data_IF_070188025556
#
_entry.id   IF_070188025556
#
_cell.length_a   1.000
_cell.length_b   1.000
_cell.length_c   1.000
_cell.angle_alpha   90.00
_cell.angle_beta   90.00
_cell.angle_gamma   90.00
#
_symmetry.space_group_name_H-M   'P 1'
#
loop_
_entity.id
_entity.type
_entity.pdbx_description
1 polymer ?
#
# COMPACT_ATOMS: atom_id res chain seq x y z
N UNK A 1 1.96 -11.79 -27.74
CA UNK A 1 1.13 -10.69 -27.13
C UNK A 1 0.28 -11.78 -26.10
N UNK A 2 0.38 -11.40 -25.23
CA UNK A 2 0.53 -12.09 -23.55
C UNK A 2 -1.13 -12.24 -23.65
N UNK A 3 -1.80 -13.20 -23.17
CA UNK A 3 -3.26 -13.38 -23.35
C UNK A 3 -3.77 -12.38 -21.86
N UNK A 4 -4.50 -11.90 -22.04
CA UNK A 4 -5.23 -11.39 -21.54
C UNK A 4 -6.00 -12.10 -20.05
N UNK A 5 -5.14 -12.01 -18.61
CA UNK A 5 -6.07 -12.68 -17.37
C UNK A 5 -7.26 -12.75 -17.51
N UNK A 6 -7.97 -13.24 -16.60
CA UNK A 6 -9.66 -13.21 -16.39
C UNK A 6 -9.62 -12.04 -14.76
N UNK A 7 -8.44 -12.07 -14.50
CA UNK A 7 -8.50 -11.25 -13.10
C UNK A 7 -7.07 -10.99 -12.69
N UNK A 8 -6.95 -10.00 -12.28
CA UNK A 8 -5.12 -9.24 -12.02
C UNK A 8 -5.44 -8.91 -10.39
N UNK A 9 -4.55 -9.44 -9.34
CA UNK A 9 -5.09 -8.73 -8.00
C UNK A 9 -3.97 -8.03 -7.79
N UNK A 10 -4.33 -6.22 -7.77
CA UNK A 10 -3.31 -5.25 -6.72
C UNK A 10 -3.38 -5.44 -5.60
N UNK A 11 -2.29 -5.36 -5.23
CA UNK A 11 -1.98 -5.08 -3.55
C UNK A 11 -1.20 -4.22 -3.22
N UNK A 12 -1.97 -2.95 -2.16
CA UNK A 12 -0.82 -1.86 -1.89
C UNK A 12 -0.04 -2.17 -0.53
N UNK A 13 0.81 -1.75 -0.20
CA UNK A 13 1.66 -2.48 1.03
C UNK A 13 1.76 -1.67 2.47
N UNK A 14 1.58 -0.28 2.58
CA UNK A 14 1.59 0.53 3.71
C UNK A 14 0.55 0.53 4.80
N UNK A 15 0.04 -0.13 5.50
CA UNK A 15 -0.86 -0.53 6.16
C UNK A 15 -1.94 -1.37 5.69
N UNK A 16 -1.80 -1.80 4.23
CA UNK A 16 -2.23 -3.14 4.26
C UNK A 16 -1.51 -4.50 4.47
N UNK A 17 -0.33 -4.67 3.60
CA UNK A 17 0.44 -5.44 4.09
C UNK A 17 1.42 -5.82 5.02
N UNK A 18 1.79 -4.36 5.61
CA UNK A 18 2.82 -4.09 6.58
C UNK A 18 2.45 -2.42 7.17
N UNK A 19 2.86 -2.65 8.84
CA UNK A 19 2.25 -2.10 9.40
C UNK A 19 2.97 -0.61 9.11
N UNK A 20 3.07 0.26 8.69
CA UNK A 20 3.55 1.25 8.24
C UNK A 20 4.11 2.59 9.89
N UNK A 21 2.42 2.42 10.45
CA UNK A 21 2.79 3.36 11.55
C UNK A 21 3.30 3.29 12.52
N UNK A 22 3.49 1.76 12.70
CA UNK A 22 4.00 1.47 13.50
C UNK A 22 5.93 1.43 13.31
N UNK A 23 6.04 1.40 12.11
CA UNK A 23 7.62 1.89 11.46
C UNK A 23 7.55 3.53 11.90
N UNK A 24 6.38 3.91 11.70
CA UNK A 24 6.73 5.67 11.83
C UNK A 24 6.62 5.99 12.99
N UNK A 25 5.94 5.47 14.12
CA UNK A 25 6.51 5.30 15.78
C UNK A 25 7.91 5.29 15.91
N UNK A 26 8.61 4.01 15.68
CA UNK A 26 9.49 3.63 15.95
C UNK A 26 10.71 4.32 15.67
N UNK A 27 10.22 4.92 14.56
CA UNK A 27 11.80 5.75 13.57
C UNK A 27 11.34 7.23 14.82
N UNK A 28 9.81 7.74 14.94
CA UNK A 28 10.07 8.61 15.91
C UNK A 28 10.87 8.98 17.15
N UNK A 29 10.41 7.70 17.75
CA UNK A 29 11.20 7.17 18.91
C UNK A 29 12.43 7.51 18.81
N UNK A 30 13.18 6.84 17.86
CA UNK A 30 14.24 6.47 17.36
C UNK A 30 15.33 8.36 17.66
N UNK A 31 14.57 9.27 16.47
CA UNK A 31 14.82 10.57 16.43
C UNK A 31 14.63 11.09 18.00
N UNK A 32 14.05 10.70 18.69
CA UNK A 32 13.88 11.54 19.93
C UNK A 32 14.92 10.91 20.77
N UNK A 33 15.27 10.12 20.85
CA UNK A 33 16.61 9.26 21.19
C UNK A 33 17.67 9.72 21.20
N UNK A 34 17.90 9.93 19.59
CA UNK A 34 19.37 10.24 19.37
C UNK A 34 19.52 12.02 19.36
N UNK A 35 18.16 12.84 19.57
CA UNK A 35 17.99 14.49 19.05
C UNK A 35 17.35 14.93 20.19
N UNK A 36 16.55 14.53 20.77
CA UNK A 36 15.18 14.98 21.53
C UNK A 36 13.79 15.09 21.14
N UNK A 37 13.17 15.55 21.70
CA UNK A 37 12.13 15.24 21.34
C UNK A 37 10.99 16.74 20.38
N UNK A 38 12.16 17.56 20.89
CA UNK A 38 12.08 18.65 19.84
C UNK A 38 12.16 18.45 18.72
N UNK A 39 13.85 17.78 18.38
CA UNK A 39 14.05 17.70 16.70
C UNK A 39 13.26 16.31 16.23
N UNK A 40 12.89 14.96 17.08
CA UNK A 40 11.65 14.63 16.86
C UNK A 40 10.52 15.28 16.09
N UNK A 41 10.28 16.31 16.88
CA UNK A 41 8.61 17.31 15.89
C UNK A 41 8.86 18.20 14.64
N UNK A 42 10.26 18.29 14.51
CA UNK A 42 10.68 19.00 13.12
C UNK A 42 10.55 17.79 12.49
N UNK A 43 11.80 16.41 12.77
CA UNK A 43 11.78 15.61 11.60
C UNK A 43 10.05 15.11 10.84
N UNK A 44 9.47 15.52 11.45
CA UNK A 44 7.98 15.05 11.74
C UNK A 44 7.40 16.45 10.65
N UNK A 45 8.06 17.46 10.96
CA UNK A 45 7.41 18.70 10.10
C UNK A 45 7.79 18.94 8.83
N UNK A 46 8.94 18.62 9.05
CA UNK A 46 9.49 18.37 7.62
C UNK A 46 9.69 17.24 6.48
N UNK A 47 9.02 16.01 7.51
CA UNK A 47 8.21 15.11 6.94
C UNK A 47 6.88 15.53 6.03
N UNK A 48 6.01 16.11 7.41
CA UNK A 48 4.68 16.71 6.35
C UNK A 48 4.85 17.66 5.37
N UNK A 49 5.96 18.68 5.25
CA UNK A 49 6.03 19.41 4.01
C UNK A 49 6.80 18.68 2.73
N UNK A 50 7.26 17.88 3.07
CA UNK A 50 7.99 17.42 1.87
C UNK A 50 6.74 16.38 1.21
N UNK A 51 5.81 15.72 1.90
CA UNK A 51 4.69 14.90 1.54
C UNK A 51 3.51 15.53 1.04
N UNK A 52 3.43 17.14 1.53
CA UNK A 52 2.19 17.69 0.58
C UNK A 52 3.06 18.77 -0.53
N UNK A 53 4.39 18.63 -0.85
CA UNK A 53 4.97 19.23 -1.73
C UNK A 53 5.12 18.23 -2.56
N UNK A 54 5.66 16.78 -2.43
CA UNK A 54 5.95 15.60 -3.55
C UNK A 54 5.13 14.82 -3.79
N UNK A 55 3.79 14.64 -2.89
CA UNK A 55 2.73 13.80 -3.08
C UNK A 55 2.52 12.57 -2.72
N UNK A 56 4.17 12.49 -2.25
CA UNK A 56 4.18 10.86 -1.42
C UNK A 56 5.16 11.29 -0.54
N UNK A 57 5.30 10.20 0.57
CA UNK A 57 6.11 9.76 1.90
C UNK A 57 7.54 9.44 1.56
N UNK A 58 8.46 10.69 1.60
CA UNK A 58 9.86 11.13 1.13
C UNK A 58 10.51 10.88 2.58
N UNK A 59 11.06 9.45 3.43
CA UNK A 59 11.50 9.73 4.85
C UNK A 59 12.74 10.15 4.59
N UNK A 60 13.96 9.52 3.05
CA UNK A 60 15.11 10.08 2.94
C UNK A 60 15.69 11.19 2.67
N UNK A 61 14.36 12.04 2.06
CA UNK A 61 14.63 13.18 1.66
C UNK A 61 14.39 14.22 3.28
N UNK A 62 13.46 13.68 4.29
CA UNK A 62 13.14 14.16 5.30
C UNK A 62 14.44 14.21 6.46
N UNK A 63 14.97 12.96 6.10
CA UNK A 63 16.39 13.12 6.67
C UNK A 63 17.52 13.77 6.03
N UNK A 64 17.46 13.93 4.91
CA UNK A 64 18.70 14.81 4.05
C UNK A 64 18.23 16.55 4.49
N UNK A 65 16.81 17.02 4.56
CA UNK A 65 16.56 18.39 5.04
C UNK A 65 16.92 18.11 6.63
N UNK A 66 16.02 17.40 7.22
CA UNK A 66 16.70 17.46 8.55
C UNK A 66 18.25 17.69 9.28
N UNK A 67 19.17 17.09 8.44
CA UNK A 67 20.54 17.40 8.88
C UNK A 67 20.64 19.09 8.61
N UNK A 68 20.36 19.52 8.24
CA UNK A 68 20.36 21.36 8.27
C UNK A 68 20.30 21.89 9.73
N UNK A 69 21.82 22.20 9.84
CA UNK A 69 21.44 22.77 11.45
C UNK A 69 21.65 22.09 12.50
N UNK A 70 22.30 20.46 12.43
CA UNK A 70 22.82 19.51 13.28
C UNK A 70 24.14 19.56 13.28
N UNK A 71 25.07 19.43 14.20
CA UNK A 71 25.81 19.40 14.47
C UNK A 71 26.72 17.39 15.04
N UNK A 72 25.85 16.89 15.13
CA UNK A 72 25.60 15.53 15.33
C UNK A 72 26.23 14.67 14.28
N UNK A 73 27.00 14.29 13.06
CA UNK A 73 26.92 13.62 12.26
C UNK A 73 26.78 12.16 12.33
N UNK A 74 27.84 11.66 13.98
CA UNK A 74 27.17 10.70 14.08
C UNK A 74 25.78 10.01 14.45
N UNK A 75 25.48 10.64 15.00
CA UNK A 75 23.84 10.27 15.28
C UNK A 75 22.97 10.70 14.02
N UNK A 76 22.86 10.97 12.97
CA UNK A 76 22.99 11.14 11.69
C UNK A 76 23.14 10.10 11.12
N UNK A 77 24.38 9.51 10.92
CA UNK A 77 24.37 8.43 10.00
C UNK A 77 24.00 7.22 10.69
N UNK A 78 23.98 6.92 11.76
CA UNK A 78 23.02 5.78 12.83
C UNK A 78 21.68 6.02 11.90
N UNK A 79 20.65 7.08 11.94
CA UNK A 79 19.38 7.24 11.39
C UNK A 79 19.67 6.90 9.93
N UNK A 80 20.33 7.38 9.24
CA UNK A 80 20.61 6.87 7.84
C UNK A 80 20.72 5.34 7.62
N UNK A 81 21.21 4.71 8.16
CA UNK A 81 21.55 3.34 8.98
C UNK A 81 20.25 2.75 9.41
N UNK A 82 19.39 3.22 10.43
CA UNK A 82 18.18 2.96 10.71
C UNK A 82 17.26 2.78 9.78
N UNK A 83 17.10 3.69 9.01
CA UNK A 83 16.21 3.83 7.71
C UNK A 83 16.37 2.93 6.60
N UNK A 84 17.48 2.62 6.21
CA UNK A 84 18.08 1.92 5.17
C UNK A 84 18.01 0.18 5.74
N UNK A 85 18.51 -0.25 7.48
CA UNK A 85 18.82 -1.63 7.36
C UNK A 85 16.95 -2.05 8.71
N UNK A 86 16.55 -1.65 9.11
CA UNK A 86 15.03 -1.46 9.29
C UNK A 86 14.48 -2.97 9.23
N UNK A 87 14.14 -3.61 10.24
CA UNK A 87 13.73 -5.00 9.94
C UNK A 87 12.28 -5.28 9.67
N UNK A 88 11.74 -4.48 8.32
CA UNK A 88 10.45 -4.62 8.07
C UNK A 88 9.65 -6.04 7.75
N UNK A 89 10.09 -6.93 7.90
CA UNK A 89 10.13 -8.34 7.90
C UNK A 89 9.24 -8.66 8.90
N UNK A 90 9.46 -8.08 10.26
CA UNK A 90 8.79 -7.96 11.27
C UNK A 90 7.59 -6.95 11.44
N UNK A 91 7.51 -5.65 10.80
CA UNK A 91 6.45 -5.33 10.39
C UNK A 91 5.46 -5.74 9.54
N UNK A 92 5.70 -6.59 8.73
CA UNK A 92 4.39 -7.61 8.04
C UNK A 92 2.91 -7.78 8.91
N UNK A 93 1.82 -7.75 8.80
CA UNK A 93 0.51 -8.08 9.35
C UNK A 93 0.48 -9.56 9.43
N UNK A 94 0.14 -9.76 10.62
CA UNK A 94 0.00 -11.43 10.53
C UNK A 94 -0.77 -12.00 9.15
N UNK A 95 -0.11 -13.12 8.98
CA UNK A 95 -0.67 -14.18 7.35
C UNK A 95 -0.37 -13.09 6.13
N UNK A 96 0.43 -11.87 6.19
CA UNK A 96 0.40 -11.00 4.99
C UNK A 96 0.80 -12.11 3.74
N UNK A 97 2.07 -12.37 3.83
CA UNK A 97 2.88 -13.80 3.31
C UNK A 97 1.88 -14.69 2.11
N UNK A 98 1.62 -15.15 3.34
CA UNK A 98 0.29 -16.14 3.22
C UNK A 98 -0.54 -15.77 2.36
N UNK A 99 -1.35 -14.87 2.53
CA UNK A 99 -2.32 -14.13 1.74
C UNK A 99 -2.14 -14.09 0.28
N UNK A 100 -0.58 -13.20 0.35
CA UNK A 100 -0.19 -13.09 -1.10
C UNK A 100 0.51 -14.56 -1.49
N UNK A 101 0.36 -15.15 -1.31
CA UNK A 101 0.68 -16.73 -1.91
C UNK A 101 -0.68 -17.08 -2.10
N UNK A 102 -1.89 -17.44 -1.26
CA UNK A 102 -3.04 -17.70 -1.65
C UNK A 102 -3.27 -17.00 -2.55
N UNK A 103 -3.89 -15.51 -2.98
CA UNK A 103 -4.30 -14.81 -3.80
C UNK A 103 -3.27 -15.02 -5.64
N UNK A 104 -2.09 -15.21 -5.03
CA UNK A 104 -1.31 -15.41 -6.05
C UNK A 104 -1.62 -17.05 -6.73
N UNK A 105 -2.27 -18.03 -6.24
CA UNK A 105 -2.79 -19.10 -6.36
C UNK A 105 -3.63 -18.96 -7.26
N UNK A 106 -4.81 -18.55 -7.09
CA UNK A 106 -5.94 -17.76 -8.07
C UNK A 106 -5.45 -17.15 -9.24
N UNK A 107 -4.84 -16.14 -9.60
CA UNK A 107 -4.81 -15.23 -10.01
C UNK A 107 -3.20 -14.45 -10.41
N UNK A 108 -2.89 -13.95 -11.36
CA UNK A 108 -1.73 -12.99 -11.75
C UNK A 108 -1.95 -12.10 -10.25
N UNK A 109 -0.74 -11.81 -9.56
CA UNK A 109 -0.82 -10.96 -8.60
C UNK A 109 0.28 -9.88 -8.49
N UNK A 110 0.14 -8.50 -8.27
CA UNK A 110 1.13 -7.50 -8.37
C UNK A 110 0.88 -6.53 -7.08
N UNK A 111 2.00 -6.35 -6.30
CA UNK A 111 2.24 -5.01 -5.69
C UNK A 111 1.86 -3.89 -6.57
N UNK A 112 0.71 -2.66 -5.84
CA UNK A 112 0.75 -1.46 -6.31
C UNK A 112 0.55 -0.42 -5.61
N UNK A 113 1.70 0.40 -5.12
CA UNK A 113 2.24 1.31 -3.97
C UNK A 113 2.49 2.52 -4.62
N UNK A 114 2.32 3.76 -3.74
CA UNK A 114 2.47 4.45 -3.86
C UNK A 114 3.88 4.74 -3.04
N UNK A 115 4.64 5.85 -3.11
CA UNK A 115 6.25 6.11 -2.75
C UNK A 115 7.00 6.79 -3.30
N UNK A 116 8.38 6.89 -3.16
CA UNK A 116 9.37 7.55 -3.71
C UNK A 116 10.29 6.11 -4.38
N UNK A 117 11.05 6.23 -5.53
CA UNK A 117 11.33 5.16 -6.09
C UNK A 117 12.67 4.72 -5.67
N UNK A 118 12.89 5.27 -4.51
CA UNK A 118 14.45 4.30 -3.81
C UNK A 118 13.82 3.56 -2.84
N UNK A 119 13.48 4.48 -1.34
CA UNK A 119 12.90 3.66 -0.51
C UNK A 119 11.63 2.90 -0.49
N UNK A 120 10.62 2.84 -1.35
CA UNK A 120 9.47 1.97 -1.14
C UNK A 120 9.82 0.83 -1.52
N UNK A 121 10.54 0.78 -2.74
CA UNK A 121 10.81 -0.69 -3.41
C UNK A 121 12.06 -1.43 -2.33
N UNK A 122 12.76 -0.95 -1.62
CA UNK A 122 13.80 -1.22 -0.66
C UNK A 122 12.98 -1.86 0.22
N UNK A 123 11.93 -0.96 0.83
CA UNK A 123 10.81 -1.37 1.66
C UNK A 123 10.43 -2.81 1.58
N UNK A 124 9.77 -3.01 0.66
CA UNK A 124 8.93 -3.85 -0.21
C UNK A 124 10.36 -4.83 -0.20
N UNK A 125 11.17 -5.16 -0.67
CA UNK A 125 12.52 -5.93 -0.65
C UNK A 125 12.45 -6.76 0.53
N UNK A 126 12.73 -5.50 1.64
CA UNK A 126 13.14 -5.89 3.13
C UNK A 126 12.12 -6.40 3.66
N UNK A 127 10.59 -6.65 3.52
CA UNK A 127 9.39 -7.03 3.72
C UNK A 127 9.56 -8.58 3.06
N UNK A 128 10.30 -9.19 2.44
CA UNK A 128 10.31 -10.19 1.46
C UNK A 128 8.70 -10.22 0.77
N UNK A 129 7.86 -8.91 0.32
CA UNK A 129 6.90 -9.07 -0.09
C UNK A 129 7.74 -8.97 -1.46
N UNK A 130 8.69 -8.54 -2.31
CA UNK A 130 9.35 -8.67 -3.68
C UNK A 130 9.03 -10.35 -3.92
N UNK A 131 9.86 -10.31 -3.33
CA UNK A 131 9.80 -12.28 -3.91
C UNK A 131 8.45 -12.78 -3.81
N UNK A 132 7.86 -12.62 -2.68
CA UNK A 132 6.20 -12.92 -2.74
C UNK A 132 5.32 -12.61 -3.97
N UNK A 133 5.83 -11.52 -4.74
CA UNK A 133 4.92 -11.28 -6.03
C UNK A 133 5.67 -11.51 -7.20
N UNK A 134 7.06 -12.16 -6.80
CA UNK A 134 8.36 -12.34 -8.07
C UNK A 134 8.35 -11.16 -8.90
N UNK A 135 8.74 -10.21 -8.42
CA UNK A 135 9.09 -8.75 -8.92
C UNK A 135 8.32 -7.89 -9.59
N UNK A 136 6.68 -8.40 -8.95
CA UNK A 136 5.51 -8.12 -10.02
C UNK A 136 5.27 -6.78 -8.84
N UNK A 137 6.06 -5.39 -9.24
CA UNK A 137 6.06 -4.88 -8.70
C UNK A 137 5.70 -3.24 -9.29
N UNK A 138 4.56 -2.44 -8.92
CA UNK A 138 4.57 -0.84 -9.59
C UNK A 138 4.62 0.26 -8.38
N UNK A 139 5.58 1.43 -8.37
CA UNK A 139 5.80 2.36 -7.58
C UNK A 139 5.55 3.61 -7.90
N UNK A 140 4.57 4.46 -7.84
CA UNK A 140 3.93 5.47 -8.28
C UNK A 140 4.28 6.86 -7.35
N UNK A 141 3.91 7.54 -8.11
CA UNK A 141 3.72 8.89 -6.90
C UNK A 141 2.50 8.72 -6.51
N UNK A 142 1.22 8.82 -7.63
CA UNK A 142 -0.52 8.43 -7.24
C UNK A 142 -0.52 7.20 -8.20
N UNK A 143 -1.09 6.23 -7.76
CA UNK A 143 -1.40 4.70 -7.97
C UNK A 143 -2.44 5.02 -8.87
N UNK A 144 -3.21 5.53 -8.45
CA UNK A 144 -4.70 5.87 -8.92
C UNK A 144 -4.80 6.87 -10.30
N UNK A 145 -4.03 7.48 -10.41
CA UNK A 145 -3.78 8.24 -12.07
C UNK A 145 -2.85 7.91 -12.97
N UNK A 146 -2.39 6.45 -12.32
CA UNK A 146 -1.58 5.45 -13.20
C UNK A 146 -2.48 4.22 -13.89
N UNK A 147 -3.77 4.12 -13.90
CA UNK A 147 -3.95 2.71 -14.21
C UNK A 147 -3.96 2.05 -15.32
N UNK A 148 -3.81 3.17 -16.72
CA UNK A 148 -3.41 2.41 -18.03
C UNK A 148 -2.53 2.38 -17.85
N UNK A 149 -1.38 2.55 -17.63
CA UNK A 149 -0.07 2.19 -17.54
C UNK A 149 -0.17 0.53 -16.40
N UNK A 150 -0.97 0.74 -15.32
CA UNK A 150 -1.32 -0.73 -14.72
C UNK A 150 -1.85 -1.70 -15.37
N UNK A 151 -2.52 -1.06 -16.05
CA UNK A 151 -3.45 -2.02 -17.34
C UNK A 151 -2.71 -2.44 -18.20
N UNK A 152 -1.78 -1.96 -19.09
CA UNK A 152 -0.61 -2.05 -19.80
C UNK A 152 0.24 -3.07 -19.41
N UNK A 153 0.55 -2.51 -18.33
CA UNK A 153 1.39 -3.55 -17.77
C UNK A 153 1.19 -5.51 -17.01
N UNK A 154 -0.27 -5.22 -16.81
CA UNK A 154 -1.26 -6.16 -16.51
C UNK A 154 -2.62 -6.48 -17.10
N UNK A 155 -2.25 -6.83 -18.10
CA UNK A 155 -3.74 -6.77 -19.19
C UNK A 155 -4.44 -7.81 -18.74
N UNK A 156 -5.76 -7.69 -17.99
CA UNK A 156 -6.56 -8.41 -17.15
C UNK A 156 -8.23 -7.61 -18.17
N UNK A 157 -9.24 -8.69 -18.13
CA UNK A 157 -10.40 -8.56 -17.82
C UNK A 157 -11.22 -7.78 -16.60
N UNK A 158 -10.77 -8.02 -15.56
CA UNK A 158 -10.90 -7.98 -14.21
C UNK A 158 -9.82 -7.46 -13.25
N UNK A 159 -9.77 -6.49 -12.49
CA UNK A 159 -9.29 -6.21 -11.23
C UNK A 159 -9.65 -6.26 -9.87
N UNK A 160 -8.72 -6.66 -9.50
CA UNK A 160 -9.16 -6.56 -7.86
C UNK A 160 -7.93 -5.79 -6.90
N UNK A 161 -8.71 -4.49 -6.42
CA UNK A 161 -7.64 -3.28 -5.54
C UNK A 161 -7.87 -3.90 -4.25
N UNK A 162 -6.95 -4.47 -3.39
CA UNK A 162 -6.77 -4.73 -1.92
C UNK A 162 -5.89 -2.97 -1.63
N UNK A 163 -6.61 -2.38 -0.37
CA UNK A 163 -6.41 -1.12 -0.25
C UNK A 163 -6.72 -0.67 1.45
N UNK A 164 -5.75 0.09 2.23
CA UNK A 164 -6.04 0.34 3.53
C UNK A 164 -6.81 2.31 3.02
N UNK A 165 -6.67 2.64 2.08
CA UNK A 165 -6.99 4.09 1.89
C UNK A 165 -8.78 3.90 1.19
N UNK A 166 -9.72 3.81 1.99
CA UNK A 166 -11.43 3.79 0.87
C UNK A 166 -11.21 4.90 -0.18
N UNK A 167 -10.93 6.00 0.00
CA UNK A 167 -11.30 7.24 -0.54
C UNK A 167 -10.47 6.75 -1.89
N UNK A 168 -9.02 6.32 -2.05
CA UNK A 168 -8.40 5.72 -2.88
C UNK A 168 -9.64 4.65 -3.98
N UNK A 169 -9.84 3.77 -3.20
CA UNK A 169 -10.27 3.14 -4.26
C UNK A 169 -11.33 3.26 -4.61
N UNK A 170 -13.01 4.27 -3.94
CA UNK A 170 -13.41 5.03 -4.30
C UNK A 170 -12.70 6.10 -6.03
N UNK A 171 -12.35 6.68 -5.90
CA UNK A 171 -11.40 6.60 -6.98
C UNK A 171 -11.28 5.95 -7.87
N UNK A 172 -10.35 5.02 -7.92
CA UNK A 172 -10.01 3.78 -8.86
C UNK A 172 -11.62 3.48 -9.03
N UNK A 173 -12.45 3.46 -8.80
CA UNK A 173 -13.69 2.46 -8.97
C UNK A 173 -14.43 3.17 -9.64
N UNK A 174 -14.57 4.59 -9.74
CA UNK A 174 -14.87 5.60 -10.69
C UNK A 174 -14.51 5.46 -11.61
N UNK A 175 -12.94 5.19 -12.25
CA UNK A 175 -12.08 5.02 -13.02
C UNK A 175 -12.32 3.67 -13.62
N UNK A 176 -12.71 2.75 -13.06
CA UNK A 176 -12.63 1.41 -14.13
C UNK A 176 -13.99 0.75 -13.80
N UNK A 177 -14.87 1.45 -13.35
CA UNK A 177 -16.18 0.84 -12.90
C UNK A 177 -16.48 -0.51 -12.83
N UNK A 178 -17.00 -1.19 -13.63
CA UNK A 178 -17.27 -2.46 -13.24
C UNK A 178 -16.22 -3.80 -13.35
N UNK A 179 -14.98 -3.01 -14.06
CA UNK A 179 -14.49 -3.54 -14.40
C UNK A 179 -12.92 -3.63 -12.85
N UNK A 180 -13.55 -3.48 -11.64
CA UNK A 180 -12.55 -3.37 -10.58
C UNK A 180 -13.38 -4.22 -9.14
N UNK A 181 -13.20 -4.61 -8.65
CA UNK A 181 -13.46 -5.00 -7.45
C UNK A 181 -12.57 -4.37 -6.12
N UNK A 182 -13.43 -3.75 -5.24
CA UNK A 182 -12.32 -2.83 -4.29
C UNK A 182 -12.75 -3.59 -2.88
N UNK A 183 -11.04 -3.38 -2.32
CA UNK A 183 -11.18 -4.63 -1.29
C UNK A 183 -10.46 -3.91 0.12
N UNK A 184 -11.51 -3.14 0.73
CA UNK A 184 -11.44 -1.97 1.65
C UNK A 184 -10.39 -2.86 3.29
N UNK A 185 -9.46 -2.49 3.44
CA UNK A 185 -8.61 -3.60 4.65
C UNK A 185 -8.72 -2.24 5.64
N UNK A 186 -9.53 -2.74 6.84
CA UNK A 186 -9.25 -1.90 7.99
C UNK A 186 -8.03 -1.88 8.99
N UNK A 187 -7.38 -1.90 8.76
CA UNK A 187 -5.18 -1.41 9.12
C UNK A 187 -4.85 -0.05 8.90
N UNK A 188 -4.47 -0.05 10.09
CA UNK A 188 -3.98 2.14 10.08
C UNK A 188 -4.74 2.83 10.29
N UNK A 189 -4.00 3.75 10.24
CA UNK A 189 -4.73 5.08 10.76
C UNK A 189 -5.87 5.32 9.55
N UNK A 190 -5.74 5.35 8.32
CA UNK A 190 -6.54 5.76 7.86
C UNK A 190 -7.99 4.51 7.70
N UNK A 191 -8.04 3.52 8.64
CA UNK A 191 -9.36 2.97 8.79
C UNK A 191 -10.03 3.39 9.98
N UNK A 192 -9.85 3.72 10.63
CA UNK A 192 -9.64 4.86 12.23
C UNK A 192 -10.47 6.44 10.98
N UNK A 193 -9.75 6.69 10.58
CA UNK A 193 -10.18 7.76 9.69
C UNK A 193 -11.38 8.43 8.91
N UNK A 194 -11.41 7.13 8.62
CA UNK A 194 -12.57 6.82 7.12
C UNK A 194 -13.83 6.40 7.86
N UNK A 195 -13.86 5.94 9.34
CA UNK A 195 -14.99 6.11 9.77
C UNK A 195 -16.17 7.06 10.05
N UNK A 196 -16.10 8.14 9.92
CA UNK A 196 -16.70 9.26 9.75
C UNK A 196 -17.07 9.39 8.23
N UNK A 197 -16.57 9.23 7.79
CA UNK A 197 -16.50 10.04 5.77
C UNK A 197 -17.44 8.99 4.93
N UNK A 198 -18.32 9.25 4.55
CA UNK A 198 -19.26 8.89 3.19
C UNK A 198 -18.38 8.62 2.05
N UNK A 199 -17.89 7.51 1.80
CA UNK A 199 -17.16 7.31 0.68
C UNK A 199 -18.04 6.79 -0.48
N UNK A 200 -18.35 7.18 -1.74
CA UNK A 200 -19.12 7.34 -2.80
C UNK A 200 -17.88 6.83 -4.06
N UNK A 201 -18.34 5.83 -4.79
CA UNK A 201 -18.62 4.68 -4.24
C UNK A 201 -18.15 3.70 -2.72
N UNK A 202 -18.86 3.22 -2.23
CA UNK A 202 -18.53 2.04 -0.91
C UNK A 202 -17.62 0.90 -1.62
N UNK A 203 -16.69 0.58 -1.26
CA UNK A 203 -16.36 -0.52 -1.14
C UNK A 203 -16.67 -1.56 -1.27
N UNK A 204 -16.44 -2.64 -2.56
CA UNK A 204 -17.15 -3.51 -2.62
C UNK A 204 -17.10 -4.76 -1.21
N UNK A 205 -15.82 -4.96 -1.02
CA UNK A 205 -15.34 -5.59 0.39
C UNK A 205 -14.84 -4.75 1.08
N UNK A 206 -14.97 -5.35 2.40
CA UNK A 206 -14.78 -4.33 3.40
C UNK A 206 -14.02 -5.84 4.62
N UNK A 207 -12.94 -5.93 5.01
CA UNK A 207 -12.38 -6.85 6.05
C UNK A 207 -11.68 -6.34 7.11
N UNK A 208 -11.84 -6.65 7.85
CA UNK A 208 -10.79 -6.42 8.94
C UNK A 208 -9.40 -6.61 9.26
N UNK A 209 -8.90 -7.50 8.53
CA UNK A 209 -7.56 -7.35 8.33
C UNK A 209 -7.36 -8.69 7.27
N UNK A 210 -6.24 -7.86 6.57
CA UNK A 210 -5.31 -8.98 5.07
C UNK A 210 -5.24 -10.02 5.35
N UNK A 211 -5.52 -11.19 6.60
CA UNK A 211 -5.31 -12.07 6.55
C UNK A 211 -7.09 -12.72 6.17
N UNK A 212 -7.72 -12.48 6.29
CA UNK A 212 -9.51 -13.01 5.65
C UNK A 212 -9.13 -13.32 4.79
N UNK A 213 -8.45 -12.55 3.65
CA UNK A 213 -8.66 -12.94 2.23
C UNK A 213 -7.75 -14.16 1.61
N UNK A 214 -7.39 -14.55 2.91
CA UNK A 214 -7.12 -16.38 2.85
C UNK A 214 -7.88 -17.68 2.49
N UNK A 215 -9.08 -17.49 3.01
CA UNK A 215 -10.34 -18.11 2.80
C UNK A 215 -11.08 -17.59 1.57
N UNK A 216 -11.02 -16.75 0.79
CA UNK A 216 -11.38 -16.08 -0.26
C UNK A 216 -10.94 -17.05 -1.77
N UNK A 217 -12.48 -17.01 -2.63
CA UNK A 217 -12.34 -18.06 -3.79
C UNK A 217 -11.84 -16.68 -4.69
N UNK A 218 -11.66 -17.12 -5.89
CA UNK A 218 -11.81 -16.31 -7.37
C UNK A 218 -12.94 -15.71 -7.92
N UNK A 219 -14.31 -16.31 -7.50
CA UNK A 219 -15.32 -16.15 -7.72
C UNK A 219 -15.78 -14.44 -6.61
N UNK A 220 -15.09 -14.45 -5.61
CA UNK A 220 -15.52 -13.76 -4.83
C UNK A 220 -15.28 -12.47 -5.30
N UNK A 221 -14.32 -12.02 -6.19
CA UNK A 221 -13.81 -11.32 -6.49
C UNK A 221 -13.63 -10.63 -8.02
N UNK A 222 -14.96 -11.54 -8.73
CA UNK A 222 -15.42 -11.29 -9.60
C UNK A 222 -16.56 -10.56 -9.76
N UNK A 223 -16.72 -9.84 -11.21
CA UNK A 223 -18.38 -9.50 -10.89
C UNK A 223 -20.10 -10.53 -10.57
N UNK A 224 -20.43 -10.61 -9.81
CA UNK A 224 -21.69 -11.45 -9.93
C UNK A 224 -22.00 -11.29 -11.42
N UNK A 225 -22.56 -12.71 -11.93
CA UNK A 225 -22.98 -13.06 -13.45
C UNK A 225 -24.26 -12.13 -13.70
N UNK A 226 -25.16 -11.00 -14.54
CA UNK A 226 -25.94 -10.69 -14.37
C UNK A 226 -27.15 -11.94 -14.34
N UNK A 227 -27.78 -12.44 -13.28
CA UNK A 227 -29.21 -12.94 -13.34
C UNK A 227 -29.70 -12.48 -14.44
N UNK A 228 -30.15 -12.93 -15.52
CA UNK A 228 -30.87 -13.27 -16.61
C UNK A 228 -32.30 -13.65 -15.86
N UNK A 229 -33.11 -13.08 -15.74
CA UNK A 229 -34.15 -13.17 -15.42
C UNK A 229 -35.00 -14.07 -16.85
N UNK A 230 -35.12 -15.46 -16.63
CA UNK A 230 -36.06 -15.92 -18.01
C UNK A 230 -37.66 -15.39 -17.87
N UNK A 231 -37.54 -14.99 -18.38
CA UNK A 231 -38.99 -14.57 -18.72
C UNK A 231 -39.93 -15.67 -18.58
N UNK A 232 -40.66 -15.90 -18.15
CA UNK A 232 -42.09 -17.25 -17.73
C UNK A 232 -42.55 -16.65 -19.18
N UNK A 233 -42.80 -16.95 -20.28
CA UNK A 233 -43.82 -16.84 -20.93
C UNK A 233 -45.01 -17.86 -20.30
#
# INVERSE_FOLDING_TARGET
MSEAAALVFLLDVDNTLLDNDRFGAELGDTVATAFGAEQRDRYWAIYGELRDELGYADYLGALQRFRSGLDNEPALLQMSKYLLEYPFEQRLYPHALETVAHLRSLAPTAILSDGDIVFQPHKIRRAGLWSAVRGEVLVYIHKQRMLVATQQRYPAAHYAMVDDKPQLLAEMKRQLGPRLTTVFVRQGHYAAAGEHERIEPPPDHTIACIGELRGRKLEDFLPSAPVIALAAD
#
